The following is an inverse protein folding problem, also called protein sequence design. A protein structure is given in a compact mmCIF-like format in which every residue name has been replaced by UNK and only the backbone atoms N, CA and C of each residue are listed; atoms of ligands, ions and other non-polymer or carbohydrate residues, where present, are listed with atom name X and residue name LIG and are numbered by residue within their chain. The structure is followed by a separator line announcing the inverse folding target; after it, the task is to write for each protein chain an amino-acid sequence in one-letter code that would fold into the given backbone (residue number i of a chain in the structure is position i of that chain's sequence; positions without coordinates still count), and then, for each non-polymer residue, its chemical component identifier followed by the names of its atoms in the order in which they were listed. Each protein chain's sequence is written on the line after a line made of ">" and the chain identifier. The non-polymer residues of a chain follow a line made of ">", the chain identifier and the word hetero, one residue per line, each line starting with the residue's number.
data_IF_513475162370
#
_entry.id   IF_513475162370
#
_cell.length_a   1.000
_cell.length_b   1.000
_cell.length_c   1.000
_cell.angle_alpha   90.00
_cell.angle_beta   90.00
_cell.angle_gamma   90.00
#
_symmetry.space_group_name_H-M   'P 1'
#
loop_
_entity.id
_entity.type
_entity.pdbx_description
1 polymer ?
#
# COMPACT_ATOMS: atom_id res chain seq x y z
N UNK A 1 -5.49 -22.75 -14.18
CA UNK A 1 -6.51 -22.04 -13.90
C UNK A 1 -6.29 -20.54 -12.89
N UNK A 2 -6.56 -19.30 -13.46
CA UNK A 2 -6.37 -17.78 -13.02
C UNK A 2 -6.56 -18.27 -11.72
N UNK A 3 -5.46 -17.33 -10.70
CA UNK A 3 -5.89 -17.46 -9.42
C UNK A 3 -6.89 -16.27 -9.01
N UNK A 4 -8.07 -16.26 -8.92
CA UNK A 4 -9.17 -14.88 -8.45
C UNK A 4 -8.39 -14.81 -6.94
N UNK A 5 -8.61 -13.01 -7.09
CA UNK A 5 -7.98 -12.72 -6.10
C UNK A 5 -9.07 -12.66 -4.60
N UNK A 6 -8.81 -13.07 -3.41
CA UNK A 6 -9.70 -13.16 -2.43
C UNK A 6 -10.04 -12.36 -1.70
N UNK A 7 -11.10 -11.46 -1.65
CA UNK A 7 -11.87 -9.72 -0.62
C UNK A 7 -12.25 -10.21 0.03
N UNK A 8 -11.51 -9.95 1.64
CA UNK A 8 -12.42 -9.79 2.79
C UNK A 8 -13.03 -8.36 2.34
N UNK A 9 -14.71 -8.80 2.95
CA UNK A 9 -15.12 -7.52 3.05
C UNK A 9 -16.11 -8.01 4.70
N UNK A 10 -15.75 -7.07 5.15
CA UNK A 10 -16.08 -6.33 6.86
C UNK A 10 -16.86 -5.22 6.87
N UNK A 11 -18.15 -5.45 6.65
CA UNK A 11 -19.07 -4.88 6.87
C UNK A 11 -19.95 -4.85 7.51
N UNK A 12 -21.42 -4.42 8.12
CA UNK A 12 -22.29 -4.77 9.21
C UNK A 12 -23.38 -4.00 7.92
N UNK A 13 -23.87 -3.59 7.00
CA UNK A 13 -24.86 -3.05 6.39
C UNK A 13 -24.50 -4.23 4.99
N UNK A 14 -25.86 -5.31 5.46
CA UNK A 14 -25.66 -6.44 4.32
C UNK A 14 -26.18 -5.73 2.83
N UNK A 15 -26.87 -4.83 2.61
CA UNK A 15 -27.00 -3.93 1.30
C UNK A 15 -26.11 -3.58 1.00
N UNK A 16 -24.94 -2.87 1.63
CA UNK A 16 -23.35 -2.18 1.14
C UNK A 16 -22.73 -3.73 0.91
N UNK A 17 -22.55 -4.48 1.60
CA UNK A 17 -22.12 -6.03 1.81
C UNK A 17 -22.04 -6.52 0.13
N UNK A 18 -23.31 -7.05 0.17
CA UNK A 18 -23.92 -7.40 -0.95
C UNK A 18 -23.98 -6.49 -2.27
N UNK A 19 -24.38 -5.71 -2.43
CA UNK A 19 -23.65 -4.59 -3.75
C UNK A 19 -21.93 -4.78 -3.84
N UNK A 20 -21.32 -4.77 -3.21
CA UNK A 20 -19.59 -4.90 -3.24
C UNK A 20 -18.93 -6.26 -3.86
N UNK A 21 -19.97 -7.21 -2.93
CA UNK A 21 -19.87 -8.57 -3.23
C UNK A 21 -20.35 -9.22 -5.01
N UNK A 22 -21.22 -8.35 -5.60
CA UNK A 22 -21.58 -8.63 -6.42
C UNK A 22 -20.97 -7.99 -7.69
N UNK A 23 -20.46 -6.64 -7.51
CA UNK A 23 -19.36 -5.92 -8.45
C UNK A 23 -18.05 -6.83 -8.65
N UNK A 24 -17.66 -7.64 -7.26
CA UNK A 24 -16.25 -8.02 -6.83
C UNK A 24 -16.55 -9.47 -7.52
N UNK A 25 -17.48 -10.28 -7.78
CA UNK A 25 -17.43 -11.63 -8.31
C UNK A 25 -17.61 -11.17 -10.01
N UNK A 26 -18.44 -10.27 -10.65
CA UNK A 26 -18.42 -9.83 -11.94
C UNK A 26 -16.78 -9.10 -12.76
N UNK A 27 -15.83 -8.67 -11.40
CA UNK A 27 -14.60 -8.66 -11.95
C UNK A 27 -13.87 -9.33 -11.53
N UNK A 28 -14.53 -10.43 -11.36
CA UNK A 28 -13.14 -12.16 -11.40
C UNK A 28 -12.35 -11.86 -10.12
N UNK A 29 -13.37 -11.53 -9.11
CA UNK A 29 -12.51 -11.44 -7.81
C UNK A 29 -13.83 -12.21 -6.93
N UNK A 30 -13.09 -13.29 -5.48
CA UNK A 30 -14.11 -14.22 -4.81
C UNK A 30 -14.08 -13.24 -3.69
N UNK A 31 -15.25 -12.49 -3.23
CA UNK A 31 -15.67 -11.72 -2.20
C UNK A 31 -15.90 -13.33 -0.89
N UNK A 32 -15.63 -12.57 0.27
CA UNK A 32 -15.87 -13.21 1.55
C UNK A 32 -16.50 -12.08 2.49
N UNK A 33 -17.91 -12.68 2.75
CA UNK A 33 -18.49 -11.49 3.71
C UNK A 33 -18.12 -11.58 5.25
N UNK A 34 -17.90 -10.89 6.11
CA UNK A 34 -17.95 -10.49 7.68
C UNK A 34 -18.72 -9.87 7.89
N UNK A 35 -19.91 -9.67 8.71
CA UNK A 35 -20.51 -8.59 9.54
C UNK A 35 -20.22 -8.06 10.44
N UNK A 36 -19.32 -8.66 11.19
CA UNK A 36 -18.86 -8.09 12.66
C UNK A 36 -16.79 -8.62 12.35
N UNK A 37 -16.55 -7.83 13.20
CA UNK A 37 -14.63 -8.27 13.38
C UNK A 37 -14.19 -9.62 13.88
N UNK A 38 -15.51 -9.78 14.57
CA UNK A 38 -15.12 -11.34 15.23
C UNK A 38 -15.40 -12.73 13.96
N UNK A 39 -16.35 -12.43 13.51
CA UNK A 39 -16.34 -13.04 12.03
C UNK A 39 -15.05 -13.21 10.77
N UNK A 40 -14.57 -11.57 10.36
CA UNK A 40 -13.95 -11.39 9.59
C UNK A 40 -12.28 -12.28 10.36
N UNK A 41 -12.42 -12.23 12.12
CA UNK A 41 -10.99 -13.11 12.69
C UNK A 41 -10.95 -14.52 12.16
N UNK A 42 -12.08 -15.25 12.47
CA UNK A 42 -12.14 -16.45 11.97
C UNK A 42 -11.87 -16.86 10.32
N UNK A 43 -12.38 -15.70 9.56
CA UNK A 43 -12.03 -15.33 8.08
C UNK A 43 -10.45 -15.66 7.87
N UNK A 44 -9.77 -14.92 8.24
CA UNK A 44 -8.00 -14.81 8.04
C UNK A 44 -7.44 -15.86 8.67
N UNK A 45 -8.25 -16.37 10.18
CA UNK A 45 -7.40 -17.52 10.86
C UNK A 45 -8.01 -18.87 9.66
N UNK A 46 -8.50 -18.95 8.89
CA UNK A 46 -8.90 -20.22 8.25
C UNK A 46 -7.65 -19.69 6.80
N UNK A 47 -8.05 -18.74 6.13
CA UNK A 47 -6.95 -18.22 4.87
C UNK A 47 -6.75 -16.63 4.59
N UNK A 48 -5.95 -16.60 4.37
CA UNK A 48 -5.48 -15.05 4.35
C UNK A 48 -6.09 -14.46 3.02
N UNK A 49 -6.91 -13.07 3.21
CA UNK A 49 -7.13 -12.78 1.44
C UNK A 49 -6.16 -12.07 1.21
N UNK A 50 -6.36 -11.68 -0.10
CA UNK A 50 -5.44 -10.86 -0.62
C UNK A 50 -5.42 -9.24 -0.68
N UNK A 51 -7.05 -9.13 -0.04
CA UNK A 51 -7.08 -7.50 0.26
C UNK A 51 -8.58 -7.86 1.18
N UNK A 52 -8.53 -6.68 2.17
CA UNK A 52 -9.32 -6.59 3.32
C UNK A 52 -10.07 -5.14 3.11
N UNK A 53 -11.44 -5.00 2.55
CA UNK A 53 -12.24 -3.96 2.96
C UNK A 53 -12.72 -3.90 4.48
N UNK A 54 -12.16 -2.60 4.92
CA UNK A 54 -12.77 -2.63 6.33
C UNK A 54 -13.43 -1.52 6.58
N UNK A 55 -15.07 -1.41 6.83
CA UNK A 55 -15.28 -0.29 7.43
C UNK A 55 -15.24 0.44 8.76
N UNK A 56 -15.16 1.52 8.65
CA UNK A 56 -14.27 1.96 9.71
C UNK A 56 -15.19 2.16 10.90
N UNK A 57 -16.76 2.11 10.90
CA UNK A 57 -17.95 1.84 11.69
C UNK A 57 -18.25 0.53 11.94
N UNK A 58 -17.80 0.07 12.45
CA UNK A 58 -18.64 -1.47 12.87
C UNK A 58 -18.83 -1.54 14.39
N UNK A 59 -20.28 -2.29 14.46
CA UNK A 59 -20.82 -2.96 16.02
C UNK A 59 -19.85 -3.09 16.67
N UNK A 60 -19.35 -2.47 18.04
CA UNK A 60 -18.68 -3.24 19.07
C UNK A 60 -17.32 -3.03 19.22
N UNK A 61 -16.50 -3.22 17.93
CA UNK A 61 -15.23 -2.64 17.98
C UNK A 61 -14.97 -2.08 16.31
N UNK A 62 -14.27 -0.58 16.56
CA UNK A 62 -13.96 0.17 15.35
C UNK A 62 -13.37 -0.47 14.11
N UNK A 63 -13.25 -0.24 12.95
CA UNK A 63 -12.48 -0.77 11.86
C UNK A 63 -10.89 -0.57 12.07
N UNK A 64 -10.71 0.53 12.45
CA UNK A 64 -9.10 1.14 13.09
C UNK A 64 -8.57 0.47 14.11
N UNK A 65 -9.46 -0.03 15.07
CA UNK A 65 -9.05 -1.19 16.48
C UNK A 65 -8.37 -2.39 16.00
N UNK A 66 -9.34 -2.94 14.69
CA UNK A 66 -8.85 -4.30 13.64
C UNK A 66 -7.94 -3.88 13.19
N UNK A 67 -7.78 -2.45 12.23
CA UNK A 67 -6.74 -2.68 11.20
C UNK A 67 -4.93 -2.37 12.68
N UNK A 68 -5.07 -1.89 13.43
CA UNK A 68 -4.08 -1.90 14.14
C UNK A 68 -3.63 -3.27 14.62
N UNK A 69 -4.73 -3.76 15.24
CA UNK A 69 -4.43 -5.63 15.63
C UNK A 69 -4.19 -6.51 14.67
N UNK A 70 -4.29 -6.21 13.08
CA UNK A 70 -4.17 -7.27 12.15
C UNK A 70 -2.68 -6.88 11.71
N UNK A 71 -1.93 -5.25 11.90
CA UNK A 71 -1.03 -5.11 11.22
C UNK A 71 0.20 -5.02 12.60
N UNK A 72 -0.42 -5.45 13.98
CA UNK A 72 0.77 -5.81 14.73
C UNK A 72 0.56 -7.78 14.93
N UNK A 73 0.02 -8.34 14.16
CA UNK A 73 0.18 -9.75 14.11
C UNK A 73 0.74 -10.19 12.75
N UNK A 74 1.60 -10.94 13.36
CA UNK A 74 2.97 -11.39 11.88
C UNK A 74 2.12 -12.10 11.04
N UNK A 75 0.80 -13.10 11.03
CA UNK A 75 0.15 -13.56 9.88
C UNK A 75 -0.34 -12.79 8.98
N UNK A 76 -1.04 -11.24 9.56
CA UNK A 76 -1.85 -10.72 8.67
C UNK A 76 -1.31 -9.42 8.70
N UNK A 77 -0.10 -8.75 8.95
CA UNK A 77 0.61 -7.85 8.56
C UNK A 77 0.79 -7.25 7.82
N UNK A 78 0.95 -8.73 6.67
CA UNK A 78 1.23 -8.19 4.90
C UNK A 78 -0.15 -8.11 4.27
N UNK A 79 -1.38 -8.34 4.83
CA UNK A 79 -2.58 -8.04 4.03
C UNK A 79 -2.41 -6.80 4.06
N UNK A 80 -3.48 -5.84 3.00
CA UNK A 80 -3.85 -5.02 2.34
C UNK A 80 -4.66 -4.44 3.04
N UNK A 81 -5.35 -3.25 3.37
CA UNK A 81 -6.66 -3.07 3.97
C UNK A 81 -6.73 -1.93 3.56
N UNK A 82 -8.19 -1.85 2.71
CA UNK A 82 -8.39 -0.55 2.37
C UNK A 82 -9.71 -0.03 3.68
N UNK A 83 -9.67 0.83 4.14
CA UNK A 83 -10.37 1.74 4.62
C UNK A 83 -11.87 1.88 4.17
N UNK A 84 -13.47 1.98 4.26
CA UNK A 84 -14.51 2.25 3.90
C UNK A 84 -15.12 3.53 4.87
N UNK A 85 -15.07 4.44 4.65
CA UNK A 85 -15.38 5.50 5.83
C UNK A 85 -16.71 6.37 4.86
N UNK A 86 -17.75 6.56 6.17
CA UNK A 86 -18.80 7.43 5.45
C UNK A 86 -18.27 9.28 5.82
N UNK A 87 -16.80 9.42 6.63
CA UNK A 87 -16.00 10.66 7.69
C UNK A 87 -15.07 10.98 5.88
N UNK A 88 -15.60 11.97 5.25
CA UNK A 88 -14.63 12.42 4.64
C UNK A 88 -13.51 13.60 5.19
N UNK A 89 -13.48 13.83 6.35
CA UNK A 89 -12.22 14.94 7.35
C UNK A 89 -10.99 14.53 7.02
N UNK A 90 -9.97 15.05 6.93
CA UNK A 90 -8.51 15.13 6.68
C UNK A 90 -8.16 14.59 8.39
N UNK A 91 -8.77 15.12 9.19
CA UNK A 91 -7.85 13.98 10.56
C UNK A 91 -8.26 12.94 10.33
N UNK A 92 -9.61 12.43 9.79
CA UNK A 92 -9.76 10.83 9.98
C UNK A 92 -9.07 9.98 9.27
N UNK A 93 -8.81 10.53 7.92
CA UNK A 93 -7.64 9.78 7.04
C UNK A 93 -6.83 9.69 7.61
N UNK A 94 -5.74 10.70 7.60
CA UNK A 94 -4.37 10.60 8.82
C UNK A 94 -4.33 9.59 9.58
N UNK A 95 -5.80 9.49 10.39
CA UNK A 95 -5.88 8.54 11.88
C UNK A 95 -6.04 7.20 11.34
N UNK A 96 -6.97 6.86 10.09
CA UNK A 96 -6.70 5.38 9.73
C UNK A 96 -5.49 5.32 9.16
N UNK A 97 -4.78 5.97 8.03
CA UNK A 97 -3.48 5.67 7.41
C UNK A 97 -2.39 5.06 8.77
N UNK A 98 -2.48 5.67 9.90
CA UNK A 98 -1.51 5.85 11.14
C UNK A 98 -2.06 4.25 11.71
N UNK A 99 -3.24 4.20 11.68
CA UNK A 99 -3.91 2.83 12.12
C UNK A 99 -2.87 1.62 11.32
N UNK A 100 -2.55 2.00 10.22
CA UNK A 100 -1.72 0.95 9.10
C UNK A 100 -2.95 0.29 8.31
N UNK A 101 -3.40 1.28 7.64
CA UNK A 101 -4.72 1.28 6.35
C UNK A 101 -3.62 1.20 5.14
N UNK A 102 -4.08 0.74 3.88
CA UNK A 102 -3.05 1.17 2.76
C UNK A 102 -3.80 2.20 2.51
N UNK A 103 -4.88 2.49 2.35
CA UNK A 103 -5.93 3.26 1.73
C UNK A 103 -7.23 2.98 2.08
N UNK A 104 -7.96 4.43 1.11
CA UNK A 104 -9.36 4.21 2.32
C UNK A 104 -10.13 5.12 1.13
N UNK A 105 -11.13 4.60 1.16
CA UNK A 105 -12.38 5.30 0.07
C UNK A 105 -13.76 5.83 0.96
N UNK A 106 -14.17 7.19 0.64
CA UNK A 106 -14.70 7.70 1.77
C UNK A 106 -16.29 7.11 0.57
N UNK A 107 -17.41 6.56 1.70
CA UNK A 107 -18.41 6.78 1.16
C UNK A 107 -19.79 7.61 0.93
N UNK A 108 -20.39 7.72 -0.24
CA UNK A 108 -20.63 6.86 -1.04
C UNK A 108 -19.65 7.03 -2.06
N UNK A 109 -19.24 5.69 -2.64
CA UNK A 109 -18.30 5.21 -3.47
C UNK A 109 -18.74 4.56 -4.92
N UNK A 110 -18.42 4.85 -5.88
CA UNK A 110 -18.44 4.38 -7.26
C UNK A 110 -17.57 2.95 -7.45
N UNK A 111 -18.36 2.00 -7.94
CA UNK A 111 -17.67 1.03 -8.11
C UNK A 111 -16.33 0.79 -9.18
N UNK A 112 -16.28 2.18 -9.84
CA UNK A 112 -15.27 2.10 -10.38
C UNK A 112 -14.07 2.12 -9.43
N UNK A 113 -14.34 3.14 -8.98
CA UNK A 113 -13.35 4.15 -7.76
C UNK A 113 -12.76 2.93 -6.87
N UNK A 114 -13.84 1.66 -6.37
CA UNK A 114 -13.49 0.95 -4.82
C UNK A 114 -12.67 -0.18 -5.97
N UNK A 115 -12.91 -0.48 -7.31
CA UNK A 115 -12.16 -1.94 -8.15
C UNK A 115 -10.82 -0.99 -8.39
N UNK A 116 -10.69 -0.14 -8.78
CA UNK A 116 -9.32 0.83 -8.84
C UNK A 116 -8.91 0.88 -7.72
N UNK A 117 -9.22 1.27 -6.65
CA UNK A 117 -8.13 1.13 -5.37
C UNK A 117 -7.91 -0.01 -4.73
N UNK A 118 -8.73 -1.46 -5.09
CA UNK A 118 -8.56 -2.78 -4.61
C UNK A 118 -7.38 -3.30 -5.88
N UNK A 119 -7.66 -2.98 -7.27
CA UNK A 119 -6.89 -3.13 -7.99
C UNK A 119 -5.30 -2.85 -7.87
N UNK A 120 -4.98 -1.38 -7.25
CA UNK A 120 -3.83 -0.47 -7.07
C UNK A 120 -3.33 -1.11 -5.74
N UNK A 121 -3.95 -1.26 -4.93
CA UNK A 121 -3.37 -2.37 -3.28
C UNK A 121 -2.82 -3.56 -3.68
N UNK A 122 -3.36 -4.28 -4.81
CA UNK A 122 -3.24 -5.56 -4.73
C UNK A 122 -2.18 -5.83 -6.14
N UNK A 123 -1.90 -4.80 -6.73
CA UNK A 123 -0.38 -4.49 -7.57
C UNK A 123 0.69 -3.99 -6.09
N UNK A 124 0.72 -3.35 -5.70
CA UNK A 124 1.19 -2.87 -4.53
C UNK A 124 1.87 -4.30 -3.80
N UNK A 125 0.76 -5.63 -3.89
CA UNK A 125 1.28 -6.84 -2.96
C UNK A 125 1.48 -7.89 -4.34
N UNK A 126 1.31 -7.91 -5.35
CA UNK A 126 1.79 -8.52 -6.25
C UNK A 126 3.68 -8.65 -6.55
N UNK A 127 4.30 -9.45 -6.46
CA UNK A 127 5.44 -9.59 -6.23
C UNK A 127 5.79 -8.74 -7.55
N UNK A 128 5.97 -7.66 -8.12
CA UNK A 128 6.87 -6.84 -9.53
C UNK A 128 7.38 -7.68 -9.83
N UNK A 129 6.92 -8.87 -11.09
CA UNK A 129 7.53 -9.70 -11.87
C UNK A 129 9.12 -9.79 -11.14
N UNK A 130 8.93 -10.72 -10.58
CA UNK A 130 10.02 -11.28 -9.61
C UNK A 130 11.53 -10.33 -10.03
N UNK A 131 11.43 -9.03 -9.90
CA UNK A 131 12.57 -7.97 -10.71
C UNK A 131 14.01 -9.14 -9.51
N UNK A 132 15.11 -9.00 -10.32
CA UNK A 132 16.01 -9.79 -9.67
C UNK A 132 16.74 -8.33 -9.07
N UNK A 133 17.36 -9.05 -8.34
CA UNK A 133 18.02 -7.83 -7.11
C UNK A 133 18.85 -7.30 -7.96
N UNK A 134 18.19 -5.51 -7.77
CA UNK A 134 18.83 -4.14 -8.68
C UNK A 134 20.01 -4.42 -7.36
N UNK A 135 20.78 -3.97 -8.57
CA UNK A 135 22.58 -3.90 -7.77
C UNK A 135 22.73 -2.54 -8.48
N UNK A 136 23.08 -1.52 -7.79
CA UNK A 136 24.24 -0.37 -7.98
C UNK A 136 25.10 0.24 -7.34
N UNK A 137 26.45 -0.13 -7.76
CA UNK A 137 27.43 -0.19 -6.74
C UNK A 137 27.45 -1.51 -6.03
N UNK A 138 27.82 -0.52 -4.84
CA UNK A 138 27.60 -1.61 -3.55
C UNK A 138 26.54 -1.42 -2.82
N UNK A 139 25.31 -0.79 -3.62
CA UNK A 139 24.08 -0.76 -3.27
C UNK A 139 23.25 -2.11 -3.41
N UNK A 140 22.26 -2.63 -2.97
CA UNK A 140 21.39 -3.88 -3.40
C UNK A 140 20.03 -3.63 -2.69
N UNK A 141 19.39 -4.43 -3.83
CA UNK A 141 17.88 -3.83 -3.20
C UNK A 141 17.27 -5.39 -3.75
N UNK A 142 16.93 -5.83 -2.73
CA UNK A 142 15.79 -7.31 -3.24
C UNK A 142 14.40 -7.19 -3.04
N UNK A 143 13.54 -7.23 -4.09
CA UNK A 143 12.36 -6.62 -4.03
C UNK A 143 11.63 -8.04 -3.49
N UNK A 144 11.80 -9.00 -4.00
CA UNK A 144 11.51 -10.26 -3.36
C UNK A 144 11.39 -10.53 -1.90
N UNK A 145 12.62 -10.54 -1.17
CA UNK A 145 12.96 -10.24 0.47
C UNK A 145 12.84 -8.91 0.87
N UNK A 146 12.08 -8.26 -0.01
CA UNK A 146 11.81 -6.66 0.95
C UNK A 146 13.21 -6.25 1.53
N UNK A 147 14.38 -6.45 0.97
CA UNK A 147 15.68 -6.24 1.72
C UNK A 147 16.18 -5.22 0.87
N UNK A 148 17.04 -4.34 1.88
CA UNK A 148 18.23 -3.37 1.03
C UNK A 148 19.52 -3.71 2.00
N UNK A 149 20.66 -3.58 1.12
CA UNK A 149 22.03 -3.25 1.79
C UNK A 149 22.73 -2.65 1.05
N UNK A 150 23.69 -1.86 1.89
CA UNK A 150 24.77 -1.01 1.52
C UNK A 150 26.31 -1.88 1.93
N UNK A 151 27.03 -2.36 0.94
CA UNK A 151 28.78 -2.96 1.46
C UNK A 151 27.85 -4.33 2.19
N UNK A 152 27.16 -4.55 1.83
CA UNK A 152 26.58 -6.34 2.40
C UNK A 152 26.38 -5.51 3.91
N UNK A 153 25.91 -4.66 4.37
CA UNK A 153 25.10 -4.17 5.59
C UNK A 153 23.94 -3.93 5.28
N UNK A 154 22.84 -4.78 6.20
CA UNK A 154 21.43 -4.33 5.62
C UNK A 154 20.75 -3.09 6.20
N UNK A 155 19.81 -2.62 5.21
CA UNK A 155 19.43 -1.17 6.06
C UNK A 155 17.77 -1.66 6.06
N UNK A 156 17.52 -0.42 7.14
CA UNK A 156 15.98 -0.29 7.17
C UNK A 156 15.67 0.96 6.66
N UNK A 157 14.70 0.36 5.41
CA UNK A 157 13.96 1.85 4.94
C UNK A 157 12.07 1.46 5.15
N UNK A 158 11.31 2.72 5.27
CA UNK A 158 9.96 2.21 5.06
C UNK A 158 9.82 2.10 4.58
N UNK A 159 8.34 1.71 4.36
CA UNK A 159 7.50 0.90 2.92
C UNK A 159 7.69 1.87 1.49
N UNK A 160 7.58 3.12 1.88
CA UNK A 160 7.58 4.18 0.43
C UNK A 160 9.21 4.22 0.56
N UNK A 161 9.72 4.68 1.12
CA UNK A 161 11.36 4.94 0.67
C UNK A 161 11.59 3.63 -0.22
N UNK A 162 11.49 2.17 0.21
CA UNK A 162 11.80 1.24 -0.05
C UNK A 162 11.12 1.31 -1.55
N UNK A 163 10.18 1.52 -1.89
CA UNK A 163 9.13 2.28 -2.98
C UNK A 163 10.24 2.89 -4.00
N UNK A 164 10.83 3.96 -3.61
CA UNK A 164 10.92 5.07 -4.04
C UNK A 164 12.27 4.74 -4.77
N UNK A 165 12.80 3.97 -3.61
CA UNK A 165 14.74 3.73 -3.88
C UNK A 165 14.21 2.33 -5.21
N UNK A 166 13.41 1.33 -5.08
CA UNK A 166 13.63 0.20 -6.23
C UNK A 166 13.30 1.08 -7.57
N UNK A 167 12.37 1.77 -7.60
CA UNK A 167 12.22 2.81 -8.87
C UNK A 167 13.32 3.61 -9.28
N UNK A 168 13.91 3.92 -8.60
CA UNK A 168 15.19 5.23 -8.96
C UNK A 168 16.34 4.05 -9.34
N UNK A 169 16.44 3.27 -8.49
CA UNK A 169 17.30 1.88 -9.18
C UNK A 169 17.09 1.52 -10.55
N UNK A 170 15.83 0.77 -10.46
CA UNK A 170 15.65 0.63 -11.67
C UNK A 170 15.48 1.68 -13.04
N UNK A 171 15.57 2.86 -12.75
CA UNK A 171 15.22 4.09 -13.74
C UNK A 171 16.30 4.62 -13.49
N UNK A 172 17.88 4.42 -13.25
CA UNK A 172 19.00 5.17 -12.56
C UNK A 172 19.57 5.60 -14.29
N UNK A 173 20.10 7.07 -13.78
CA UNK A 173 20.56 7.80 -15.10
C UNK A 173 19.25 8.96 -15.65
N UNK A 174 18.15 8.89 -15.22
CA UNK A 174 17.24 9.61 -15.68
C UNK A 174 16.67 10.28 -14.38
N UNK A 175 16.53 11.59 -14.70
CA UNK A 175 15.62 12.88 -14.37
C UNK A 175 14.49 12.46 -13.96
N UNK A 176 14.05 11.93 -12.62
CA UNK A 176 12.37 12.16 -12.48
C UNK A 176 11.76 13.59 -11.80
N UNK A 177 10.73 14.12 -12.14
CA UNK A 177 9.80 14.74 -11.61
C UNK A 177 9.21 14.26 -10.66
N UNK A 178 8.82 15.50 -9.93
CA UNK A 178 8.30 15.31 -8.07
C UNK A 178 6.97 14.52 -9.06
N UNK A 179 6.19 14.80 -9.33
CA UNK A 179 4.85 14.67 -10.06
C UNK A 179 5.18 13.36 -10.86
N UNK A 180 6.08 12.77 -11.42
CA UNK A 180 6.34 11.56 -12.09
C UNK A 180 6.76 10.27 -11.07
N UNK A 181 7.37 10.89 -10.16
CA UNK A 181 7.50 9.78 -8.65
C UNK A 181 6.30 9.70 -7.94
N UNK A 182 5.70 11.07 -7.71
CA UNK A 182 4.38 11.08 -7.44
C UNK A 182 3.15 9.84 -7.68
N UNK A 183 3.26 10.08 -9.06
CA UNK A 183 2.53 8.66 -9.87
C UNK A 183 2.81 7.23 -10.00
N UNK A 184 4.42 7.14 -9.90
CA UNK A 184 4.99 6.10 -9.84
C UNK A 184 4.99 5.09 -8.40
N UNK A 185 5.28 5.90 -7.17
CA UNK A 185 5.86 5.68 -5.95
C UNK A 185 4.32 5.51 -5.26
N UNK A 186 3.60 6.34 -5.52
CA UNK A 186 1.97 6.57 -5.27
C UNK A 186 1.04 6.10 -5.61
N UNK A 187 1.00 6.37 -7.25
CA UNK A 187 -0.06 5.67 -8.13
C UNK A 187 -0.75 7.09 -8.41
N UNK A 188 -1.85 6.66 -9.49
CA UNK A 188 -2.22 8.17 -10.04
C UNK A 188 -3.61 8.36 -9.38
N UNK A 189 -4.02 8.20 -8.47
CA UNK A 189 -5.16 8.67 -7.81
C UNK A 189 -4.87 9.03 -6.35
N UNK A 190 -3.39 9.52 -5.74
CA UNK A 190 -3.28 9.70 -4.35
C UNK A 190 -2.66 11.33 -4.46
N UNK A 191 -3.75 12.53 -4.23
CA UNK A 191 -3.31 13.55 -4.06
C UNK A 191 -2.55 13.69 -2.90
N UNK A 192 -0.57 13.71 -3.25
CA UNK A 192 -0.41 14.04 -2.34
C UNK A 192 0.75 15.55 -3.14
N UNK A 193 0.62 16.61 -2.09
CA UNK A 193 1.64 18.08 -2.56
C UNK A 193 2.98 17.30 -2.92
N UNK A 194 3.58 17.99 -4.02
CA UNK A 194 4.82 17.29 -4.35
C UNK A 194 6.07 17.46 -2.91
N UNK A 195 5.78 18.39 -2.64
CA UNK A 195 6.71 18.43 -0.92
C UNK A 195 6.78 17.44 -0.68
N UNK A 196 5.78 16.76 -0.66
CA UNK A 196 5.32 15.00 -0.19
C UNK A 196 6.71 14.19 -0.30
N UNK A 197 6.99 14.12 -1.75
CA UNK A 197 8.25 13.78 -2.46
C UNK A 197 9.47 14.43 -1.99
N UNK A 198 9.35 15.05 -1.74
CA UNK A 198 11.03 15.65 -0.86
C UNK A 198 10.98 15.09 0.45
N UNK A 199 9.87 15.23 1.19
CA UNK A 199 9.94 14.46 2.69
C UNK A 199 10.27 13.25 2.51
N UNK A 200 10.25 12.47 1.57
CA UNK A 200 10.57 10.70 1.25
C UNK A 200 12.29 10.82 0.77
N UNK A 201 12.84 11.81 0.17
CA UNK A 201 13.24 11.89 -0.67
C UNK A 201 14.47 11.88 0.48
N UNK A 202 14.20 13.30 1.17
CA UNK A 202 15.05 13.30 2.55
C UNK A 202 14.96 12.15 3.39
N UNK A 203 14.54 11.46 3.82
CA UNK A 203 13.91 10.32 4.54
C UNK A 203 14.83 8.77 3.78
N UNK A 204 14.91 8.55 3.02
CA UNK A 204 15.15 7.71 1.90
C UNK A 204 17.06 7.94 2.17
N UNK A 205 17.43 9.27 1.56
CA UNK A 205 19.03 9.67 2.05
C UNK A 205 19.57 9.53 3.64
N UNK A 206 18.73 9.97 4.08
CA UNK A 206 19.28 9.68 5.56
C UNK A 206 19.32 7.93 6.09
N UNK A 207 18.28 6.92 5.51
CA UNK A 207 17.95 5.77 5.98
C UNK A 207 19.25 5.16 5.22
N UNK A 208 19.80 5.71 4.19
CA UNK A 208 21.29 4.81 3.08
C UNK A 208 22.37 5.21 3.54
N UNK A 209 22.28 6.52 4.91
CA UNK A 209 23.12 6.87 5.21
C UNK A 209 24.77 7.48 4.13
N UNK A 210 25.84 6.79 3.69
CA UNK A 210 26.53 7.03 2.89
C UNK A 210 26.08 6.67 1.39
N UNK A 211 25.42 6.15 1.31
CA UNK A 211 24.51 5.83 -0.30
C UNK A 211 23.47 6.68 -0.96
N UNK A 212 23.31 7.36 0.44
CA UNK A 212 22.29 8.09 -0.02
C UNK A 212 22.87 9.47 -0.82
N UNK A 213 24.07 9.61 -1.48
CA UNK A 213 24.76 10.77 -2.04
C UNK A 213 24.29 10.25 -3.36
N UNK A 214 23.97 9.11 -3.88
CA UNK A 214 23.75 8.22 -4.72
C UNK A 214 22.07 8.88 -5.29
N UNK A 215 21.19 9.25 -4.76
CA UNK A 215 20.15 9.79 -4.66
C UNK A 215 20.24 11.64 -5.17
N UNK A 216 20.38 11.81 -6.20
CA UNK A 216 20.82 13.57 -6.26
C UNK A 216 19.49 14.31 -6.67
N UNK A 217 19.28 15.60 -6.26
CA UNK A 217 18.75 16.55 -6.78
C UNK A 217 19.02 17.25 -7.85
N UNK A 218 18.58 17.11 -9.05
CA UNK A 218 18.38 17.90 -10.33
C UNK A 218 17.46 19.37 -10.12
N UNK A 219 18.41 20.42 -9.94
CA UNK A 219 17.70 21.86 -9.54
C UNK A 219 16.62 21.61 -10.57
N UNK A 220 15.01 22.14 -10.32
CA UNK A 220 14.02 22.62 -11.11
C UNK A 220 13.66 21.26 -11.68
N UNK A 221 14.30 20.19 -11.45
CA UNK A 221 13.58 19.08 -12.53
C UNK A 221 13.35 18.07 -11.97
N UNK A 222 14.03 17.61 -10.49
CA UNK A 222 13.54 16.73 -9.61
C UNK A 222 14.63 15.78 -8.81
N UNK A 223 14.71 14.50 -9.57
CA UNK A 223 15.61 13.31 -8.67
C UNK A 223 16.21 12.57 -9.65
N UNK A 224 17.41 11.84 -9.29
CA UNK A 224 18.06 10.98 -10.17
C UNK A 224 19.06 10.31 -9.29
N UNK A 225 18.83 8.89 -9.50
CA UNK A 225 19.94 8.15 -8.56
C UNK A 225 21.21 8.06 -10.10
N UNK A 226 22.46 7.76 -9.32
CA UNK A 226 23.49 7.84 -10.14
C UNK A 226 24.73 6.66 -9.56
#
# INVERSE_FOLDING_TARGET
>A
MKHQPRVLIVEDEPAIAELVAVNLRHNGFQPIWAEEGVAAQRELDAVLPDVILLDWMLPGQSGIALARRWRGDTRTKGVPILMLTARGDEPDKVTGLDAGADDYITKPFSTQELLARIRAVLRRRAPEQVSASVTVGDLVLDPAEHRVSWQGQGLKLGPTEFKLLNYLMQHRERVHSRAQLQDKVWGDHVFIEERTVDVHVKRLREALGAAGTMVETVRGAGYRMT
#
